data_IF_062550172339
#
_entry.id   IF_062550172339
#
_cell.length_a   1.000
_cell.length_b   1.000
_cell.length_c   1.000
_cell.angle_alpha   90.00
_cell.angle_beta   90.00
_cell.angle_gamma   90.00
#
_symmetry.space_group_name_H-M   'P 1'
#
loop_
_entity.id
_entity.type
_entity.pdbx_description
1 polymer ?
#
# COMPACT_ATOMS: atom_id res chain seq x y z
N UNK A 1 21.05 5.51 -4.78
CA UNK A 1 19.45 5.74 -6.08
C UNK A 1 18.97 7.11 -5.59
N UNK A 2 18.33 7.30 -7.53
CA UNK A 2 17.73 8.94 -7.62
C UNK A 2 16.80 8.74 -7.56
N UNK A 3 15.91 7.55 -7.63
CA UNK A 3 14.50 7.44 -7.69
C UNK A 3 14.10 6.15 -6.99
N UNK A 4 12.75 6.13 -6.07
CA UNK A 4 12.12 4.44 -6.12
C UNK A 4 10.17 4.75 -6.49
N UNK A 5 9.97 3.55 -7.03
CA UNK A 5 8.27 3.67 -7.13
C UNK A 5 8.25 2.49 -6.60
N UNK A 6 7.14 2.15 -5.55
CA UNK A 6 6.75 1.04 -5.02
C UNK A 6 4.41 1.10 -5.26
N UNK A 7 4.37 -0.07 -5.98
CA UNK A 7 2.87 -0.41 -5.74
C UNK A 7 2.75 -1.38 -4.74
N UNK A 8 2.23 -0.57 -3.48
CA UNK A 8 1.98 -1.16 -2.63
C UNK A 8 0.39 -2.12 -2.12
N UNK A 9 1.46 -3.43 -2.04
CA UNK A 9 0.29 -4.64 -2.08
C UNK A 9 -0.31 -4.97 -3.22
N UNK A 10 0.47 -4.99 -4.62
CA UNK A 10 0.59 -5.27 -5.50
C UNK A 10 1.59 -5.89 -6.53
N UNK A 11 1.45 -6.54 -7.48
CA UNK A 11 2.71 -7.20 -8.50
C UNK A 11 3.32 -5.92 -9.18
N UNK A 12 4.34 -5.88 -9.55
CA UNK A 12 5.27 -4.82 -10.46
C UNK A 12 3.89 -4.15 -11.40
N UNK A 13 4.09 -2.96 -11.89
CA UNK A 13 3.60 -2.51 -12.78
C UNK A 13 4.00 -1.07 -13.33
N UNK A 14 3.51 -1.15 -14.34
CA UNK A 14 4.26 -0.01 -15.60
C UNK A 14 2.74 1.31 -15.69
N UNK A 15 3.05 2.46 -15.43
CA UNK A 15 2.30 3.79 -15.57
C UNK A 15 2.76 4.55 -15.94
N UNK A 16 2.35 5.05 -16.92
CA UNK A 16 2.89 6.20 -18.38
C UNK A 16 4.80 6.03 -18.36
N UNK A 17 5.16 4.99 -18.20
CA UNK A 17 6.42 4.57 -18.95
C UNK A 17 7.31 4.54 -17.93
N UNK A 18 6.65 4.57 -16.35
CA UNK A 18 7.22 4.41 -15.19
C UNK A 18 7.03 2.99 -14.05
N UNK A 19 8.31 2.44 -14.01
CA UNK A 19 8.53 1.16 -13.52
C UNK A 19 7.78 1.10 -11.66
N UNK A 20 7.13 0.64 -11.22
CA UNK A 20 6.78 0.75 -9.47
C UNK A 20 6.99 -1.03 -9.38
N UNK A 21 8.05 -1.31 -8.39
CA UNK A 21 8.09 -2.13 -7.73
C UNK A 21 7.14 -2.87 -6.88
N UNK A 22 6.81 -4.46 -7.37
CA UNK A 22 5.82 -4.93 -6.23
C UNK A 22 5.84 -5.22 -4.57
N UNK A 23 4.76 -4.91 -4.66
CA UNK A 23 4.98 -5.64 -2.93
C UNK A 23 3.54 -6.57 -2.59
N UNK A 24 4.21 -7.46 -2.37
CA UNK A 24 3.17 -8.54 -3.13
C UNK A 24 3.44 -9.51 -1.39
N UNK A 25 4.00 -9.12 -0.48
CA UNK A 25 3.94 -10.25 0.73
C UNK A 25 2.87 -10.27 1.72
N UNK A 26 1.97 -11.46 2.16
CA UNK A 26 0.44 -11.58 2.38
C UNK A 26 0.73 -11.48 3.95
N UNK A 27 1.70 -11.30 4.67
CA UNK A 27 1.74 -11.05 6.26
C UNK A 27 1.91 -9.39 6.27
N UNK A 28 1.39 -9.15 7.59
CA UNK A 28 1.74 -7.79 7.65
C UNK A 28 1.35 -7.13 9.59
N UNK A 29 0.88 -8.42 10.50
CA UNK A 29 0.77 -8.62 11.41
C UNK A 29 2.11 -8.07 12.89
N UNK A 30 3.20 -8.36 12.57
CA UNK A 30 4.27 -7.65 12.73
C UNK A 30 5.44 -8.50 12.03
N UNK A 31 5.98 -7.27 10.98
CA UNK A 31 7.27 -7.77 9.86
C UNK A 31 8.24 -6.72 9.37
N UNK A 32 9.20 -7.17 9.21
CA UNK A 32 10.24 -6.07 8.52
C UNK A 32 9.96 -7.07 7.00
N UNK A 33 9.96 -6.58 6.07
CA UNK A 33 9.98 -6.83 4.74
C UNK A 33 11.80 -6.40 3.84
N UNK A 34 12.07 -6.88 3.78
CA UNK A 34 13.25 -6.41 2.87
C UNK A 34 12.96 -6.94 1.10
N UNK A 35 12.93 -6.00 0.03
CA UNK A 35 12.57 -5.79 -1.35
C UNK A 35 13.93 -7.03 -2.17
N UNK A 36 13.83 -8.24 -2.90
CA UNK A 36 14.79 -9.04 -3.15
C UNK A 36 16.10 -8.46 -3.84
N UNK A 37 16.16 -6.71 -4.41
CA UNK A 37 17.14 -6.39 -4.69
C UNK A 37 17.83 -5.19 -3.46
N UNK A 38 17.31 -5.86 -2.08
CA UNK A 38 17.41 -5.09 -1.00
C UNK A 38 17.40 -2.86 -1.19
N UNK A 39 16.49 -2.57 -2.05
CA UNK A 39 16.73 -1.32 -2.33
C UNK A 39 15.32 -0.59 -2.00
N UNK A 40 14.48 -1.06 -1.09
CA UNK A 40 13.48 -0.49 -0.16
C UNK A 40 12.89 -1.77 0.83
N UNK A 41 12.41 -1.27 1.48
CA UNK A 41 11.85 -2.21 2.81
C UNK A 41 10.44 -1.43 3.14
N UNK A 42 9.66 -2.46 3.65
CA UNK A 42 8.21 -2.07 4.69
C UNK A 42 8.22 -3.03 6.39
N UNK A 43 7.69 -2.22 6.80
CA UNK A 43 7.49 -2.40 8.67
C UNK A 43 5.94 -2.02 8.66
N UNK A 44 5.40 -3.49 9.01
CA UNK A 44 3.80 -3.03 9.18
C UNK A 44 3.23 -3.92 10.39
N UNK A 45 2.83 -3.28 11.31
CA UNK A 45 2.31 -3.52 12.85
C UNK A 45 0.96 -3.88 12.88
N UNK A 46 0.05 -4.29 13.96
CA UNK A 46 -1.24 -4.18 14.08
C UNK A 46 -1.82 -5.65 13.80
N UNK A 47 -3.00 -6.20 14.40
CA UNK A 47 -3.71 -7.22 13.81
C UNK A 47 -4.81 -6.56 13.70
N UNK A 48 -5.87 -7.34 12.81
CA UNK A 48 -7.58 -6.78 12.40
C UNK A 48 -8.63 -7.18 13.42
N UNK A 49 -9.61 -7.21 13.43
CA UNK A 49 -10.46 -7.90 14.21
C UNK A 49 -10.50 -8.99 14.58
N UNK A 50 -10.76 -9.80 14.97
CA UNK A 50 -10.89 -10.86 15.34
C UNK A 50 -12.34 -11.34 14.61
N UNK A 51 -12.80 -11.72 13.80
CA UNK A 51 -13.84 -12.15 12.84
C UNK A 51 -13.99 -13.41 11.93
N UNK A 52 -13.25 -14.22 13.04
CA UNK A 52 -13.15 -15.54 12.83
C UNK A 52 -12.85 -16.17 11.45
N UNK A 53 -12.00 -14.98 10.93
CA UNK A 53 -10.61 -15.39 9.76
C UNK A 53 -9.76 -16.20 10.40
N UNK A 54 -8.99 -17.14 9.92
CA UNK A 54 -7.60 -17.52 10.82
C UNK A 54 -6.79 -16.42 10.28
N UNK A 55 -6.43 -15.96 8.75
CA UNK A 55 -5.93 -15.49 8.73
C UNK A 55 -6.12 -13.82 8.67
N UNK A 56 -5.45 -12.59 8.90
CA UNK A 56 -5.91 -11.04 8.49
C UNK A 56 -5.05 -11.07 7.01
N UNK A 57 -5.82 -10.50 6.44
CA UNK A 57 -5.54 -9.76 4.86
C UNK A 57 -4.95 -8.53 5.09
N UNK A 58 -3.57 -8.18 4.92
CA UNK A 58 -2.89 -7.17 4.53
C UNK A 58 -2.74 -6.66 3.44
N UNK A 59 -3.87 -7.08 2.43
CA UNK A 59 -3.78 -6.66 1.18
C UNK A 59 -5.60 -6.21 0.89
N UNK A 60 -6.03 -5.11 0.24
CA UNK A 60 -7.19 -4.81 0.15
C UNK A 60 -7.06 -4.99 -1.83
N UNK A 61 -8.43 -5.92 -1.70
CA UNK A 61 -8.65 -5.71 -3.41
C UNK A 61 -10.01 -4.41 -3.62
N UNK A 62 -9.35 -4.14 -4.75
CA UNK A 62 -10.96 -3.65 -5.26
C UNK A 62 -12.52 -3.87 -5.77
N UNK A 63 -13.20 -3.57 -5.07
CA UNK A 63 -14.69 -4.02 -4.95
C UNK A 63 -15.24 -3.77 -6.33
N UNK A 64 -14.44 -2.60 -6.98
CA UNK A 64 -15.12 -2.44 -7.91
C UNK A 64 -14.51 -1.73 -9.75
N UNK A 65 -14.95 -2.14 -10.70
CA UNK A 65 -14.14 -1.24 -11.78
C UNK A 65 -13.59 0.13 -11.61
N UNK A 66 -11.94 0.08 -10.81
CA UNK A 66 -11.67 1.70 -11.25
C UNK A 66 -11.88 2.67 -12.65
N UNK A 67 -12.81 3.10 -13.16
CA UNK A 67 -12.97 3.94 -14.25
C UNK A 67 -11.98 5.46 -13.71
N UNK A 68 -10.36 5.25 -13.48
CA UNK A 68 -9.62 6.68 -13.43
C UNK A 68 -8.51 6.49 -14.14
N UNK A 69 -7.87 7.24 -14.39
CA UNK A 69 -6.27 7.70 -15.33
C UNK A 69 -5.42 6.50 -13.60
N UNK A 70 -4.43 5.60 -14.80
CA UNK A 70 -3.28 4.92 -13.67
C UNK A 70 -4.15 3.94 -12.94
N UNK A 71 -5.30 3.44 -13.31
CA UNK A 71 -5.87 1.94 -11.98
C UNK A 71 -5.34 0.90 -11.62
N UNK A 72 -4.20 0.62 -12.38
CA UNK A 72 -3.53 -0.26 -12.35
C UNK A 72 -2.83 -0.17 -10.72
N UNK A 73 -2.58 1.30 -10.53
CA UNK A 73 -1.71 1.81 -8.97
C UNK A 73 -2.99 1.28 -7.90
N UNK A 74 -4.08 1.24 -8.40
CA UNK A 74 -5.05 1.22 -7.24
C UNK A 74 -6.13 0.40 -7.15
N UNK A 75 -5.50 -0.70 -7.82
CA UNK A 75 -6.06 -2.42 -7.97
C UNK A 75 -6.32 -2.91 -7.03
N UNK A 76 -5.45 -2.37 -5.79
CA UNK A 76 -4.95 -3.44 -4.45
C UNK A 76 -4.10 -2.03 -3.96
N UNK A 77 -3.88 -2.33 -2.20
CA UNK A 77 -3.33 -1.84 -1.46
C UNK A 77 -2.99 -2.33 -0.62
N UNK A 78 -1.63 -2.02 0.11
CA UNK A 78 -1.01 -2.84 1.64
C UNK A 78 -1.58 -1.84 2.87
N UNK A 79 -2.58 -2.98 3.46
CA UNK A 79 -2.94 -2.73 4.72
C UNK A 79 -2.30 -2.77 5.95
N UNK A 80 -2.60 -2.08 6.99
CA UNK A 80 -2.14 -1.94 8.26
C UNK A 80 -2.87 -1.41 9.69
N UNK A 81 -3.19 -2.44 10.56
CA UNK A 81 -4.08 -1.92 11.48
C UNK A 81 -3.51 -1.01 12.60
N UNK A 82 -2.19 -0.48 12.51
CA UNK A 82 -1.42 0.35 13.37
C UNK A 82 -0.71 1.74 12.84
N UNK A 83 0.46 0.97 12.24
CA UNK A 83 1.67 1.61 11.35
C UNK A 83 2.16 0.77 10.18
N UNK A 84 2.71 1.68 9.28
CA UNK A 84 3.00 1.14 7.93
C UNK A 84 4.04 2.32 7.85
N UNK A 85 4.95 1.43 7.55
CA UNK A 85 6.51 2.13 6.96
C UNK A 85 7.37 1.86 5.82
N UNK A 86 7.27 2.85 5.21
CA UNK A 86 8.20 2.86 3.90
C UNK A 86 9.53 2.71 3.70
N UNK A 87 9.86 2.24 3.28
CA UNK A 87 12.11 2.53 3.70
C UNK A 87 12.71 2.54 2.24
N UNK A 88 13.19 3.87 1.84
CA UNK A 88 14.25 3.85 0.80
C UNK A 88 15.49 3.61 1.32
N UNK A 89 16.23 2.31 0.56
CA UNK A 89 17.46 2.04 1.25
C UNK A 89 18.31 2.87 -0.08
N UNK A 90 19.58 3.26 0.63
CA UNK A 90 20.63 3.34 -0.19
C UNK A 90 20.23 4.66 -1.15
N UNK A 91 19.28 4.88 -0.73
CA UNK A 91 19.31 6.63 -1.70
C UNK A 91 20.40 7.66 -1.86
N UNK A 92 20.26 8.42 -2.35
CA UNK A 92 21.80 9.88 -2.50
C UNK A 92 20.95 10.63 -1.72
N UNK A 93 22.04 11.45 -0.72
CA UNK A 93 21.65 12.57 -0.54
C UNK A 93 21.08 13.70 -1.35
N UNK A 94 20.09 14.50 -1.11
CA UNK A 94 19.65 14.99 -1.55
C UNK A 94 18.03 15.65 -1.58
N UNK A 95 17.21 16.63 -2.44
CA UNK A 95 16.24 16.75 -2.06
C UNK A 95 15.18 15.89 -2.85
N UNK A 96 14.23 15.35 -2.79
CA UNK A 96 13.26 14.19 -3.30
C UNK A 96 11.61 14.88 -3.47
N UNK A 97 10.95 14.92 -4.53
CA UNK A 97 9.71 14.70 -4.69
C UNK A 97 9.18 13.71 -4.17
N UNK A 98 8.47 13.52 -3.30
CA UNK A 98 7.40 12.17 -2.93
C UNK A 98 6.14 12.47 -3.38
N UNK A 99 5.80 11.86 -4.15
CA UNK A 99 4.32 11.33 -4.59
C UNK A 99 3.86 10.49 -4.23
N UNK A 100 2.35 10.23 -3.37
CA UNK A 100 1.99 9.57 -2.77
C UNK A 100 0.20 9.53 -3.33
N UNK A 101 0.04 7.70 -3.65
CA UNK A 101 -1.31 7.55 -4.41
C UNK A 101 -2.14 7.16 -3.10
N UNK A 102 -3.49 7.49 -3.06
CA UNK A 102 -4.73 7.07 -2.72
C UNK A 102 -5.66 7.07 -2.99
N UNK A 103 -6.65 6.05 -2.78
CA UNK A 103 -7.83 5.81 -3.44
C UNK A 103 -8.80 4.65 -2.29
N UNK A 104 -9.74 5.03 -1.97
CA UNK A 104 -10.78 4.63 -1.20
C UNK A 104 -11.21 3.43 -2.33
N UNK A 105 -10.97 2.01 -1.96
CA UNK A 105 -11.55 0.71 -2.26
C UNK A 105 -11.69 -0.14 -2.23
N UNK A 106 -12.01 0.35 -0.57
CA UNK A 106 -13.06 -0.71 0.21
C UNK A 106 -14.55 -0.47 0.50
N UNK A 107 -14.29 0.95 1.03
CA UNK A 107 -15.95 1.65 1.71
C UNK A 107 -16.50 2.12 0.18
N UNK A 108 -17.61 1.85 -0.40
CA UNK A 108 -18.50 2.13 -1.51
C UNK A 108 -19.33 3.20 -0.72
N UNK A 109 -19.31 4.12 -1.79
CA UNK A 109 -20.59 5.46 -1.32
C UNK A 109 -21.74 4.75 -1.99
N UNK A 110 -22.43 3.77 -1.37
CA UNK A 110 -23.97 3.31 -1.93
C UNK A 110 -24.79 3.38 -0.46
N UNK A 111 -25.72 2.27 -0.87
CA UNK A 111 -26.84 2.44 -0.41
C UNK A 111 -26.71 1.16 1.26
N UNK A 112 -25.37 0.69 0.91
CA UNK A 112 -24.95 -0.56 1.64
C UNK A 112 -24.14 -0.42 3.20
N UNK A 113 -24.05 -0.66 4.17
CA UNK A 113 -23.32 -0.77 5.53
C UNK A 113 -22.09 -0.28 5.12
N UNK A 114 -20.74 -0.78 3.42
CA UNK A 114 -19.84 -0.19 3.71
C UNK A 114 -19.58 1.07 3.77
N UNK A 115 -20.57 1.89 3.25
CA UNK A 115 -20.89 3.62 3.54
C UNK A 115 -20.68 4.26 4.47
N UNK A 116 -20.94 3.39 5.71
CA UNK A 116 -20.06 3.77 6.99
C UNK A 116 -18.93 3.87 7.48
N UNK A 117 -18.06 2.86 6.86
CA UNK A 117 -16.79 3.15 7.13
C UNK A 117 -16.03 3.97 6.80
N UNK A 118 -14.95 4.48 7.30
CA UNK A 118 -14.04 5.79 7.40
C UNK A 118 -12.79 5.36 7.57
N UNK A 119 -11.61 5.77 7.06
CA UNK A 119 -10.26 5.73 6.91
C UNK A 119 -10.03 7.17 7.22
N UNK A 120 -8.95 7.38 8.88
CA UNK A 120 -8.36 8.44 8.82
C UNK A 120 -6.92 8.03 9.68
N UNK A 121 -5.87 8.83 8.89
CA UNK A 121 -4.59 8.39 8.93
C UNK A 121 -3.49 9.33 9.13
N UNK A 122 -2.27 9.68 9.78
CA UNK A 122 -1.58 10.62 9.92
C UNK A 122 0.07 10.55 8.74
N UNK A 123 0.73 10.71 7.61
CA UNK A 123 1.41 10.76 7.03
C UNK A 123 2.50 11.51 7.67
N UNK A 124 3.66 10.75 8.12
CA UNK A 124 4.89 11.42 8.53
C UNK A 124 6.11 11.08 7.25
N UNK A 125 7.10 11.97 6.81
CA UNK A 125 8.32 11.88 6.11
C UNK A 125 9.26 12.36 6.71
N UNK A 126 10.45 11.39 6.58
CA UNK A 126 11.34 11.90 6.93
C UNK A 126 12.71 11.79 5.84
#
# INVERSE_FOLDING_TARGET
RSSLHINCGDKEAIVNGVKYEGDTTPKGASMLYLSPDSNWAFSSTGNFMDDNINDDNYIASDTSKLTMPNSKLYAKARLSPLSLTYYGLCMHNGSYTVKLHFAEIIFTNDRTYRSLGKRKFNVFIQ
#
